data_IF_930203435382
#
_entry.id   IF_930203435382
#
_cell.length_a   1.000
_cell.length_b   1.000
_cell.length_c   1.000
_cell.angle_alpha   90.00
_cell.angle_beta   90.00
_cell.angle_gamma   90.00
#
_symmetry.space_group_name_H-M   'P 1'
#
loop_
_entity.id
_entity.type
_entity.pdbx_description
1 polymer ?
#
# COMPACT_ATOMS: atom_id res chain seq x y z
N UNK A 1 49.89 -38.96 6.74
CA UNK A 1 48.59 -38.54 7.01
C UNK A 1 48.96 -37.78 8.45
N UNK A 2 48.94 -36.49 8.31
CA UNK A 2 49.34 -35.23 8.85
C UNK A 2 48.03 -35.28 9.77
N UNK A 3 48.05 -35.44 10.84
CA UNK A 3 46.72 -35.65 11.59
C UNK A 3 46.34 -34.09 12.65
N UNK A 4 45.76 -33.20 11.75
CA UNK A 4 44.89 -31.53 12.60
C UNK A 4 44.76 -31.79 13.88
N UNK A 5 44.83 -31.03 14.80
CA UNK A 5 44.72 -31.09 16.19
C UNK A 5 43.82 -29.69 15.92
N UNK A 6 42.17 -30.07 16.29
CA UNK A 6 41.56 -28.58 16.40
C UNK A 6 42.03 -28.54 18.08
N UNK A 7 42.12 -27.12 17.97
CA UNK A 7 42.45 -26.31 19.49
C UNK A 7 40.59 -26.35 19.90
N UNK A 8 40.13 -26.81 20.36
CA UNK A 8 39.01 -26.21 21.21
C UNK A 8 39.36 -25.07 22.41
N UNK A 9 39.21 -24.48 21.99
CA UNK A 9 39.06 -23.04 23.22
C UNK A 9 37.92 -23.34 23.89
N UNK A 10 38.12 -23.74 25.20
CA UNK A 10 37.13 -23.38 26.37
C UNK A 10 36.75 -22.05 26.70
N UNK A 11 36.20 -21.53 26.27
CA UNK A 11 35.44 -20.48 27.09
C UNK A 11 34.88 -20.69 28.41
N UNK A 12 35.14 -19.60 29.31
CA UNK A 12 34.56 -19.74 30.64
C UNK A 12 32.76 -18.81 30.38
N UNK A 13 31.98 -19.40 31.38
CA UNK A 13 30.73 -18.91 31.26
C UNK A 13 30.22 -17.45 31.81
N UNK A 14 31.70 -17.02 32.58
CA UNK A 14 31.73 -15.35 32.40
C UNK A 14 32.13 -14.64 31.53
N UNK A 15 32.59 -15.21 30.28
CA UNK A 15 33.08 -14.22 29.44
C UNK A 15 31.75 -14.10 28.28
N UNK A 16 31.12 -14.98 28.31
CA UNK A 16 30.00 -14.74 26.89
C UNK A 16 28.48 -14.35 27.94
N UNK A 17 28.61 -14.49 28.88
CA UNK A 17 27.35 -13.88 29.52
C UNK A 17 26.90 -12.35 29.80
N UNK A 18 27.83 -11.41 29.61
CA UNK A 18 27.61 -10.01 30.48
C UNK A 18 27.30 -9.52 28.75
N UNK A 19 28.24 -10.40 27.93
CA UNK A 19 27.23 -9.69 25.96
C UNK A 19 25.75 -9.93 25.73
N UNK A 20 25.76 -11.39 26.05
CA UNK A 20 24.04 -11.63 25.99
C UNK A 20 23.15 -10.82 26.84
N UNK A 21 23.75 -10.94 27.74
CA UNK A 21 22.89 -9.82 28.81
C UNK A 21 22.47 -8.35 28.27
N UNK A 22 23.78 -7.81 27.56
CA UNK A 22 23.71 -6.20 27.53
C UNK A 22 22.58 -6.76 25.88
N UNK A 23 23.02 -7.34 25.02
CA UNK A 23 22.36 -7.21 24.37
C UNK A 23 20.59 -7.14 24.09
N UNK A 24 20.25 -8.18 25.08
CA UNK A 24 18.97 -8.40 25.54
C UNK A 24 18.21 -7.17 25.99
N UNK A 25 18.97 -6.45 27.13
CA UNK A 25 18.41 -5.07 27.12
C UNK A 25 18.36 -3.73 26.33
N UNK A 26 19.37 -3.77 25.18
CA UNK A 26 19.11 -3.01 24.26
C UNK A 26 17.67 -3.56 23.49
N UNK A 27 17.95 -4.87 22.92
CA UNK A 27 16.68 -5.08 21.88
C UNK A 27 15.41 -5.01 22.97
N UNK A 28 14.97 -5.15 24.16
CA UNK A 28 13.82 -4.84 25.12
C UNK A 28 13.44 -3.38 24.66
N UNK A 29 14.24 -2.40 24.86
CA UNK A 29 14.49 -1.29 23.89
C UNK A 29 14.22 -0.45 23.03
N UNK A 30 14.25 -1.25 22.10
CA UNK A 30 14.02 -1.09 20.59
C UNK A 30 12.76 -1.59 20.10
N UNK A 31 12.14 -3.06 20.71
CA UNK A 31 11.02 -3.05 20.52
C UNK A 31 9.55 -2.31 20.54
N UNK A 32 9.06 -1.75 21.70
CA UNK A 32 8.34 -0.20 21.41
C UNK A 32 8.32 0.77 20.86
N UNK A 33 9.46 1.25 20.31
CA UNK A 33 10.19 2.18 19.40
C UNK A 33 9.61 1.44 18.08
N UNK A 34 10.12 0.24 17.80
CA UNK A 34 9.69 0.05 16.23
C UNK A 34 8.22 -0.42 16.14
N UNK A 35 7.10 -0.22 16.96
CA UNK A 35 6.41 -0.70 17.45
C UNK A 35 5.63 0.89 16.65
N UNK A 36 5.63 1.66 17.32
CA UNK A 36 5.48 3.09 17.06
C UNK A 36 6.14 3.49 15.41
N UNK A 37 7.28 3.13 15.41
CA UNK A 37 7.95 3.68 13.94
C UNK A 37 7.39 3.12 12.55
N UNK A 38 6.68 1.60 12.58
CA UNK A 38 6.18 0.90 11.79
C UNK A 38 4.55 1.56 11.39
N UNK A 39 4.01 2.26 12.93
CA UNK A 39 2.96 2.86 12.66
C UNK A 39 2.82 4.00 11.95
N UNK A 40 4.44 5.16 12.23
CA UNK A 40 4.58 5.97 11.59
C UNK A 40 4.65 5.45 9.93
N UNK A 41 5.50 4.87 9.60
CA UNK A 41 5.57 4.23 8.13
C UNK A 41 4.66 3.91 7.67
N UNK A 42 3.35 3.23 7.62
CA UNK A 42 2.15 2.71 7.33
C UNK A 42 1.23 4.11 6.98
N UNK A 43 1.37 5.63 7.61
CA UNK A 43 0.74 6.77 8.05
C UNK A 43 1.46 7.19 6.39
N UNK A 44 2.30 6.94 6.53
CA UNK A 44 3.21 7.83 5.20
C UNK A 44 2.98 7.13 3.95
N UNK A 45 2.82 6.03 4.04
CA UNK A 45 2.32 4.73 2.91
C UNK A 45 0.85 4.83 2.63
N UNK A 46 -0.09 5.22 3.69
CA UNK A 46 -1.30 5.62 3.20
C UNK A 46 -1.60 6.89 2.84
N UNK A 47 -0.44 7.64 3.03
CA UNK A 47 -0.69 9.68 2.31
C UNK A 47 -0.36 9.16 0.87
N UNK A 48 0.85 8.74 1.15
CA UNK A 48 1.40 8.54 -0.73
C UNK A 48 0.27 7.93 -1.89
N UNK A 49 -0.61 6.98 -0.85
CA UNK A 49 -1.25 6.40 -1.79
C UNK A 49 -2.24 7.09 -2.02
N UNK A 50 -2.84 8.32 -1.09
CA UNK A 50 -4.02 8.87 -1.82
C UNK A 50 -3.83 10.18 -2.47
N UNK A 51 -2.43 10.53 -2.62
CA UNK A 51 -1.72 11.22 -3.55
C UNK A 51 -1.58 10.41 -4.17
N UNK A 52 -1.35 9.29 -4.67
CA UNK A 52 -1.91 8.05 -5.89
C UNK A 52 -3.20 7.84 -6.33
N UNK A 53 -3.93 8.36 -5.85
CA UNK A 53 -5.60 8.12 -5.97
C UNK A 53 -5.85 9.50 -6.76
N UNK A 54 -5.61 11.21 -5.99
CA UNK A 54 -5.68 11.67 -6.12
C UNK A 54 -5.03 12.48 -8.13
N UNK A 55 -4.09 11.73 -7.88
CA UNK A 55 -2.68 12.16 -9.44
C UNK A 55 -4.00 11.19 -10.43
N UNK A 56 -4.51 9.50 -10.36
CA UNK A 56 -5.16 9.09 -10.93
C UNK A 56 -6.82 9.78 -11.26
N UNK A 57 -7.36 10.46 -10.76
CA UNK A 57 -8.23 10.83 -10.65
C UNK A 57 -7.79 12.13 -11.69
N UNK A 58 -6.99 13.29 -11.30
CA UNK A 58 -5.92 14.52 -12.51
C UNK A 58 -6.00 13.76 -13.63
N UNK A 59 -5.44 12.28 -14.23
CA UNK A 59 -5.01 11.90 -15.28
C UNK A 59 -6.23 11.62 -16.10
N UNK A 60 -7.53 11.43 -15.40
CA UNK A 60 -8.77 11.09 -15.48
C UNK A 60 -8.87 12.39 -16.50
N UNK A 61 -9.48 13.27 -15.62
CA UNK A 61 -10.22 14.51 -16.24
C UNK A 61 -8.73 14.87 -16.80
N UNK A 62 -7.56 15.22 -16.62
CA UNK A 62 -7.05 15.52 -17.97
C UNK A 62 -7.06 14.96 -19.64
N UNK A 63 -7.72 13.39 -19.63
CA UNK A 63 -8.09 13.19 -20.47
C UNK A 63 -9.61 13.34 -20.96
N UNK A 64 -10.44 14.05 -20.43
CA UNK A 64 -12.16 14.24 -20.27
C UNK A 64 -12.50 15.49 -20.01
N UNK A 65 -11.68 16.63 -20.52
CA UNK A 65 -11.63 17.81 -20.76
C UNK A 65 -11.92 18.75 -18.70
N UNK A 66 -10.88 18.35 -18.16
CA UNK A 66 -11.20 18.49 -16.98
C UNK A 66 -12.26 18.01 -16.39
N UNK A 67 -13.14 17.33 -16.88
CA UNK A 67 -14.39 16.70 -15.80
C UNK A 67 -13.88 15.12 -14.92
N UNK A 68 -14.59 15.19 -13.38
CA UNK A 68 -14.27 14.57 -12.65
C UNK A 68 -15.04 13.41 -12.95
N UNK A 69 -14.63 12.15 -12.77
CA UNK A 69 -15.83 10.96 -12.98
C UNK A 69 -17.09 11.03 -12.64
N UNK A 70 -17.60 11.98 -11.97
CA UNK A 70 -19.00 12.06 -11.27
C UNK A 70 -19.80 13.38 -12.10
N UNK A 71 -19.01 13.95 -12.68
CA UNK A 71 -19.39 15.36 -13.55
C UNK A 71 -19.80 14.41 -15.52
N UNK A 72 -19.48 13.15 -15.59
CA UNK A 72 -20.00 12.93 -17.00
C UNK A 72 -21.40 12.66 -17.25
N UNK A 73 -21.80 13.11 -17.99
CA UNK A 73 -23.13 13.13 -19.00
C UNK A 73 -23.53 11.64 -19.19
N UNK A 74 -25.24 10.94 -19.30
CA UNK A 74 -25.46 9.86 -19.64
C UNK A 74 -24.59 9.81 -21.34
N UNK A 75 -24.49 10.65 -22.14
CA UNK A 75 -23.72 10.49 -23.59
C UNK A 75 -22.42 9.87 -23.57
N UNK A 76 -21.63 10.70 -22.25
CA UNK A 76 -19.99 10.37 -22.29
C UNK A 76 -19.97 9.23 -21.92
N UNK A 77 -20.85 8.65 -20.84
CA UNK A 77 -20.85 7.26 -20.51
C UNK A 77 -20.49 6.42 -21.13
N UNK A 78 -21.53 6.11 -22.24
CA UNK A 78 -20.89 5.24 -23.26
C UNK A 78 -20.38 5.34 -23.99
N UNK A 79 -19.49 6.20 -24.49
CA UNK A 79 -18.28 6.44 -25.06
C UNK A 79 -17.47 6.01 -24.34
N UNK A 80 -17.02 6.45 -22.91
CA UNK A 80 -16.38 5.97 -22.47
C UNK A 80 -16.70 4.11 -21.95
N UNK A 81 -17.70 3.54 -22.05
CA UNK A 81 -17.86 2.01 -21.60
C UNK A 81 -17.91 1.06 -23.21
N UNK A 82 -17.64 1.67 -24.43
CA UNK A 82 -17.17 1.02 -25.43
C UNK A 82 -15.59 1.02 -25.59
N UNK A 83 -14.98 2.13 -24.49
CA UNK A 83 -13.63 1.37 -24.50
C UNK A 83 -12.81 0.09 -23.40
N UNK A 84 -14.28 -0.23 -23.61
CA UNK A 84 -13.27 -1.75 -22.63
C UNK A 84 -13.75 -1.65 -20.98
N UNK A 85 -14.67 -0.53 -20.55
CA UNK A 85 -15.00 -0.20 -19.42
C UNK A 85 -16.73 -1.03 -19.50
N UNK A 86 -16.79 -2.16 -18.59
CA UNK A 86 -18.15 -2.33 -18.13
C UNK A 86 -18.70 -1.03 -17.24
N UNK A 87 -18.96 -0.27 -17.94
CA UNK A 87 -19.59 1.25 -17.31
C UNK A 87 -21.53 0.74 -18.04
N UNK A 88 -22.37 1.41 -16.52
CA UNK A 88 -23.60 1.48 -17.23
C UNK A 88 -24.62 0.18 -17.12
N UNK A 89 -24.25 -0.64 -17.91
CA UNK A 89 -25.09 -1.76 -17.67
C UNK A 89 -26.48 -2.07 -17.41
N UNK A 90 -26.67 -1.45 -16.01
CA UNK A 90 -27.58 -1.22 -15.18
C UNK A 90 -28.22 -0.03 -14.78
N UNK A 91 -29.36 0.47 -16.07
CA UNK A 91 -29.28 2.03 -16.34
C UNK A 91 -30.19 2.61 -15.23
N UNK A 92 -29.12 2.84 -14.07
CA UNK A 92 -29.90 3.62 -12.76
C UNK A 92 -28.17 4.57 -11.91
N UNK A 93 -28.72 5.73 -11.97
CA UNK A 93 -27.56 6.99 -11.74
C UNK A 93 -26.97 6.47 -10.40
N UNK A 94 -26.81 5.00 -10.09
CA UNK A 94 -26.02 4.30 -8.71
C UNK A 94 -24.86 4.84 -8.84
N UNK A 95 -23.87 4.53 -9.69
CA UNK A 95 -22.82 4.90 -10.11
C UNK A 95 -21.74 5.87 -9.40
N UNK A 96 -21.98 7.12 -9.04
CA UNK A 96 -21.78 8.14 -8.19
C UNK A 96 -21.68 8.00 -7.03
N UNK A 97 -22.83 6.56 -6.56
CA UNK A 97 -22.90 6.25 -5.05
C UNK A 97 -22.02 4.99 -5.15
N UNK A 98 -21.40 4.34 -5.64
CA UNK A 98 -20.74 2.86 -5.71
C UNK A 98 -19.25 3.36 -6.42
N UNK A 99 -18.50 3.31 -4.91
CA UNK A 99 -16.80 3.43 -5.06
C UNK A 99 -16.44 2.58 -5.84
N UNK A 100 -16.97 1.41 -6.08
CA UNK A 100 -16.15 0.15 -7.00
C UNK A 100 -16.58 0.32 -8.56
N UNK A 101 -16.92 1.50 -9.32
CA UNK A 101 -17.79 1.76 -10.21
C UNK A 101 -16.20 2.80 -10.92
N UNK A 102 -16.41 3.76 -9.79
CA UNK A 102 -15.78 5.13 -10.14
C UNK A 102 -14.00 4.73 -10.24
N UNK A 103 -13.39 3.88 -9.60
CA UNK A 103 -12.05 3.60 -9.60
C UNK A 103 -11.70 2.19 -10.66
N UNK A 104 -13.88 1.30 -11.09
CA UNK A 104 -12.94 0.72 -12.47
C UNK A 104 -13.14 1.53 -13.86
N UNK A 105 -12.81 2.58 -13.91
CA UNK A 105 -12.64 3.62 -15.00
C UNK A 105 -11.09 3.23 -15.60
N UNK A 106 -11.27 3.04 -17.09
CA UNK A 106 -10.10 2.20 -17.81
C UNK A 106 -8.58 3.26 -17.58
N UNK A 107 -8.92 4.73 -17.69
CA UNK A 107 -8.14 5.88 -16.93
C UNK A 107 -7.72 5.64 -15.30
N UNK A 108 -8.24 5.70 -14.79
CA UNK A 108 -8.03 5.79 -13.11
C UNK A 108 -7.62 4.85 -12.61
N UNK A 109 -7.52 3.03 -13.52
CA UNK A 109 -7.01 1.83 -13.74
C UNK A 109 -5.72 1.90 -13.51
N UNK A 110 -6.09 2.17 -14.99
CA UNK A 110 -4.49 2.45 -15.56
C UNK A 110 -3.49 3.54 -15.04
N UNK A 111 -4.04 4.66 -14.34
CA UNK A 111 -3.14 5.04 -13.46
C UNK A 111 -2.85 4.73 -12.01
N UNK A 112 -3.81 3.93 -11.39
CA UNK A 112 -3.63 3.03 -10.34
C UNK A 112 -2.93 2.27 -9.96
N UNK A 113 -2.82 1.30 -11.50
CA UNK A 113 -1.84 0.05 -11.35
C UNK A 113 -2.56 -1.14 -10.62
N UNK A 114 -2.27 -0.78 -9.00
CA UNK A 114 -3.19 -2.02 -8.61
C UNK A 114 -4.71 -1.58 -7.33
N UNK A 115 -5.42 -2.30 -7.15
CA UNK A 115 -6.14 -2.21 -6.65
C UNK A 115 -5.86 -1.98 -4.91
N UNK A 116 -4.43 -2.42 -4.18
CA UNK A 116 -4.04 -2.59 -3.23
C UNK A 116 -3.64 -1.24 -2.61
N UNK A 117 -3.76 -0.27 -3.75
CA UNK A 117 -3.46 1.52 -3.50
C UNK A 117 -4.51 2.04 -2.52
N UNK A 118 -5.85 1.67 -2.82
CA UNK A 118 -7.31 2.07 -2.51
C UNK A 118 -7.26 1.46 -0.84
N UNK A 119 -6.84 0.47 -0.22
CA UNK A 119 -6.86 0.07 0.99
C UNK A 119 -5.87 0.64 2.17
N UNK A 120 -6.31 1.27 3.11
CA UNK A 120 -5.69 1.96 4.04
C UNK A 120 -4.38 1.22 4.82
N UNK A 121 -2.99 1.12 4.65
CA UNK A 121 -2.03 0.03 5.40
C UNK A 121 -2.36 0.34 7.05
N UNK A 122 -3.11 0.96 7.72
CA UNK A 122 -3.35 1.36 8.61
C UNK A 122 -4.99 0.99 9.59
N UNK A 123 -5.78 0.40 8.20
CA UNK A 123 -6.88 -0.22 8.71
C UNK A 123 -7.09 -1.71 9.33
N UNK A 124 -7.58 -2.01 10.57
CA UNK A 124 -7.55 -3.35 11.15
C UNK A 124 -8.24 -4.19 10.62
N UNK A 125 -8.40 -4.38 10.17
CA UNK A 125 -9.27 -5.50 9.07
C UNK A 125 -8.15 -6.38 7.90
N UNK A 126 -6.95 -5.48 7.53
CA UNK A 126 -6.07 -6.34 6.59
C UNK A 126 -5.47 -6.94 7.05
#
# INVERSE_FOLDING_TARGET
MKIKRKRTLATTLVETLPPIGLVGFLATSILPALAKAKARANRIKCVSNIKQVGGAFKAFADDNDDRMPWLLEDRDKIATSASGGRFGVLGNAAWVNETSTLFAQAAVKAALGSAKILVSPLDPDR
#
